data_IF_751835018624
#
_entry.id   IF_751835018624
#
_cell.length_a   1.000
_cell.length_b   1.000
_cell.length_c   1.000
_cell.angle_alpha   90.00
_cell.angle_beta   90.00
_cell.angle_gamma   90.00
#
_symmetry.space_group_name_H-M   'P 1'
#
loop_
_entity.id
_entity.type
_entity.pdbx_description
1 polymer ?
#
# COMPACT_ATOMS: atom_id res chain seq x y z
N UNK A 1 -16.13 -0.25 -43.21
CA UNK A 1 -15.30 -0.41 -42.76
C UNK A 1 -15.45 -0.40 -41.34
N UNK A 2 -15.69 -0.93 -40.63
CA UNK A 2 -15.43 -0.99 -38.96
C UNK A 2 -14.52 -0.97 -38.10
N UNK A 3 -13.43 -0.24 -38.42
CA UNK A 3 -12.44 -0.11 -36.92
C UNK A 3 -12.80 0.42 -35.45
N UNK A 4 -13.87 -0.73 -35.08
CA UNK A 4 -14.32 -0.63 -33.38
C UNK A 4 -13.12 0.32 -32.72
N UNK A 5 -13.27 1.44 -32.21
CA UNK A 5 -12.54 2.02 -31.31
C UNK A 5 -12.21 1.17 -30.16
N UNK A 6 -11.19 0.19 -30.23
CA UNK A 6 -10.66 -0.09 -28.74
C UNK A 6 -10.10 0.90 -27.83
N UNK A 7 -10.76 1.38 -26.87
CA UNK A 7 -10.37 2.16 -26.31
C UNK A 7 -9.94 1.22 -25.18
N UNK A 8 -9.03 1.08 -24.71
CA UNK A 8 -8.33 0.44 -23.71
C UNK A 8 -7.99 1.74 -23.07
N UNK A 9 -9.00 1.67 -21.73
CA UNK A 9 -9.12 2.65 -20.90
C UNK A 9 -7.75 2.19 -19.89
N UNK A 10 -6.56 2.40 -20.53
CA UNK A 10 -5.76 2.36 -19.10
C UNK A 10 -6.02 2.84 -18.09
N UNK A 11 -6.71 2.15 -16.99
CA UNK A 11 -6.68 3.09 -15.51
C UNK A 11 -5.47 3.01 -15.31
N UNK A 12 -5.20 4.07 -15.20
CA UNK A 12 -3.50 4.37 -14.67
C UNK A 12 -3.89 4.44 -12.84
N UNK A 13 -3.51 3.20 -12.76
CA UNK A 13 -3.23 3.03 -11.14
C UNK A 13 -2.33 3.88 -10.82
N UNK A 14 -2.72 4.61 -9.83
CA UNK A 14 -1.35 5.34 -9.41
C UNK A 14 -0.98 4.94 -8.24
N UNK A 15 0.36 5.14 -7.90
CA UNK A 15 0.86 4.80 -6.96
C UNK A 15 0.15 5.20 -5.85
N UNK A 16 0.62 4.44 -4.60
CA UNK A 16 -0.29 4.76 -3.52
C UNK A 16 0.92 5.59 -2.74
N UNK A 17 0.56 7.52 -2.41
CA UNK A 17 1.67 7.90 -1.69
C UNK A 17 1.60 7.15 -0.58
N UNK A 18 0.64 7.14 0.19
CA UNK A 18 0.80 6.88 1.83
C UNK A 18 1.31 5.68 2.33
N UNK A 19 1.97 4.87 1.15
CA UNK A 19 2.49 3.45 1.57
C UNK A 19 4.12 3.28 0.02
N UNK A 20 3.85 4.37 -0.45
CA UNK A 20 4.68 4.55 -1.59
C UNK A 20 4.65 3.80 -2.62
N UNK A 21 3.32 2.81 -2.99
CA UNK A 21 3.43 1.53 -3.91
C UNK A 21 3.07 0.02 -3.11
N UNK A 22 3.95 0.00 -1.73
CA UNK A 22 3.97 -0.97 -0.90
C UNK A 22 2.70 -1.58 -0.65
N UNK A 23 2.00 -1.29 -0.47
CA UNK A 23 0.73 -1.84 0.48
C UNK A 23 0.71 -1.45 1.86
N UNK A 24 2.00 -1.87 2.18
CA UNK A 24 2.19 -1.77 3.93
C UNK A 24 3.03 -0.34 4.13
N UNK A 25 2.51 -0.21 5.55
CA UNK A 25 3.26 0.48 6.11
C UNK A 25 3.59 0.33 7.81
N UNK A 26 4.89 0.87 8.24
CA UNK A 26 5.06 0.31 9.64
C UNK A 26 5.06 1.25 10.38
N UNK A 27 4.32 1.06 11.67
CA UNK A 27 4.87 1.95 12.86
C UNK A 27 5.65 1.51 13.70
N UNK A 28 6.51 2.46 14.93
CA UNK A 28 7.14 1.77 15.86
C UNK A 28 6.22 1.81 17.14
N UNK A 29 6.00 0.54 17.05
CA UNK A 29 5.26 0.68 18.80
C UNK A 29 6.26 1.18 19.71
N UNK A 30 5.83 1.71 20.70
CA UNK A 30 6.71 1.33 21.96
C UNK A 30 6.93 0.00 22.70
N UNK A 31 7.69 -0.22 22.73
CA UNK A 31 8.43 -1.49 23.11
C UNK A 31 7.35 -1.73 24.69
N UNK A 32 6.17 -2.64 24.50
CA UNK A 32 5.69 -3.09 26.30
C UNK A 32 6.95 -3.46 26.80
N UNK A 33 6.74 -2.95 28.22
CA UNK A 33 7.93 -3.66 29.20
C UNK A 33 8.25 -4.60 29.69
N UNK A 34 7.66 -4.94 29.25
CA UNK A 34 7.29 -6.86 29.26
C UNK A 34 8.22 -7.79 28.43
N UNK A 35 8.34 -7.06 27.32
CA UNK A 35 9.05 -7.94 25.99
C UNK A 35 10.90 -7.22 25.41
N UNK A 36 11.66 -8.00 25.55
CA UNK A 36 13.14 -7.60 25.47
C UNK A 36 13.36 -7.40 23.95
N UNK A 37 13.36 -5.84 24.00
CA UNK A 37 14.03 -5.27 22.83
C UNK A 37 14.11 -5.13 21.66
N UNK A 38 13.22 -5.95 21.01
CA UNK A 38 13.23 -5.89 19.67
C UNK A 38 12.04 -5.05 19.90
N UNK A 39 12.15 -3.66 18.78
CA UNK A 39 11.69 -2.81 18.49
C UNK A 39 10.69 -3.42 17.08
N UNK A 40 9.87 -3.97 17.54
CA UNK A 40 9.13 -5.32 16.15
C UNK A 40 7.99 -3.94 15.20
N UNK A 41 8.85 -3.00 14.53
CA UNK A 41 8.04 -2.66 13.59
C UNK A 41 7.01 -3.65 12.69
N UNK A 42 6.02 -3.54 13.05
CA UNK A 42 4.88 -4.30 12.85
C UNK A 42 4.27 -3.84 11.92
N UNK A 43 4.17 -4.66 10.16
CA UNK A 43 3.82 -4.18 9.32
C UNK A 43 1.88 -4.24 9.44
N UNK A 44 1.50 -2.79 8.99
CA UNK A 44 0.29 -2.73 8.70
C UNK A 44 -0.60 -2.58 7.22
N UNK A 45 -1.46 -2.71 7.32
CA UNK A 45 -2.11 -2.86 5.56
C UNK A 45 -2.23 -1.37 5.73
N UNK A 46 -1.60 -0.45 4.48
CA UNK A 46 -1.68 0.88 4.46
C UNK A 46 -3.64 0.82 3.76
N UNK A 47 -4.55 1.60 4.46
CA UNK A 47 -5.55 1.51 4.42
C UNK A 47 -6.10 2.41 3.21
N UNK A 48 -5.33 3.74 2.90
CA UNK A 48 -5.55 4.01 1.94
C UNK A 48 -5.54 3.31 0.34
N UNK A 49 -4.86 2.63 0.18
CA UNK A 49 -4.79 1.37 -0.91
C UNK A 49 -5.46 -0.02 -0.43
N UNK A 50 -5.79 -0.02 0.65
CA UNK A 50 -6.93 -1.31 1.34
C UNK A 50 -5.24 -2.71 1.11
N UNK A 51 -4.08 -2.14 1.00
CA UNK A 51 -2.83 -3.06 0.71
C UNK A 51 -2.30 -3.08 -1.13
N UNK A 52 -3.34 -2.70 -1.53
CA UNK A 52 -2.83 -2.89 -2.62
C UNK A 52 -2.10 -2.17 -3.73
N UNK A 53 -0.85 -1.13 -2.91
CA UNK A 53 0.34 -0.51 -3.28
C UNK A 53 -0.47 0.40 -4.13
N UNK A 54 -1.53 0.66 -4.89
CA UNK A 54 -2.21 1.92 -6.30
C UNK A 54 -3.53 2.36 -5.34
N UNK A 55 -3.61 3.22 -5.74
CA UNK A 55 -5.14 4.00 -5.96
C UNK A 55 -5.83 4.18 -7.29
#
# INVERSE_FOLDING_TARGET
MKLWFQKHTKKQHRKCLSCNGVGLVYRESKPLLTLPEKLISLPYLCETCKGLGIV
#
